data_IF_922558682636
#
_entry.id   IF_922558682636
#
_cell.length_a   1.000
_cell.length_b   1.000
_cell.length_c   1.000
_cell.angle_alpha   90.00
_cell.angle_beta   90.00
_cell.angle_gamma   90.00
#
_symmetry.space_group_name_H-M   'P 1'
#
loop_
_entity.id
_entity.type
_entity.pdbx_description
1 polymer ?
#
# COMPACT_ATOMS: atom_id res chain seq x y z
N UNK A 1 25.22 -4.48 -19.21
CA UNK A 1 24.05 -3.60 -18.98
C UNK A 1 23.10 -3.76 -19.69
N UNK A 2 21.70 -4.35 -18.42
CA UNK A 2 20.33 -3.98 -19.36
C UNK A 2 19.68 -2.58 -19.94
N UNK A 3 19.83 -2.65 -21.11
CA UNK A 3 19.00 -1.15 -21.72
C UNK A 3 18.19 -0.74 -21.04
N UNK A 4 18.18 -0.01 -20.68
CA UNK A 4 16.78 0.71 -19.06
C UNK A 4 16.31 1.69 -20.22
N UNK A 5 14.77 2.02 -20.16
CA UNK A 5 13.97 3.15 -20.53
C UNK A 5 14.04 4.27 -20.09
N UNK A 6 14.51 4.95 -21.33
CA UNK A 6 14.99 6.56 -20.65
C UNK A 6 13.46 7.52 -19.80
N UNK A 7 12.27 7.18 -19.91
CA UNK A 7 10.77 6.97 -19.20
C UNK A 7 9.97 6.22 -18.91
N UNK A 8 9.50 6.52 -17.71
CA UNK A 8 8.10 6.06 -16.90
C UNK A 8 6.93 7.00 -17.20
N UNK A 9 5.60 6.13 -17.48
CA UNK A 9 4.40 6.97 -17.38
C UNK A 9 4.18 6.54 -16.67
N UNK A 10 4.25 7.18 -15.31
CA UNK A 10 3.48 6.83 -13.76
C UNK A 10 1.93 7.28 -13.94
N UNK A 11 0.90 6.91 -13.46
CA UNK A 11 -0.10 6.82 -13.20
C UNK A 11 -0.29 6.73 -11.58
N UNK A 12 -0.58 7.90 -10.34
CA UNK A 12 -0.34 7.74 -9.18
C UNK A 12 -1.99 8.09 -8.74
N UNK A 13 -2.65 7.17 -7.84
CA UNK A 13 -4.00 7.28 -7.67
C UNK A 13 -4.18 7.88 -6.54
N UNK A 14 -4.55 9.09 -7.03
CA UNK A 14 -5.21 9.96 -5.24
C UNK A 14 -6.89 9.88 -5.43
N UNK A 15 -7.37 9.00 -4.88
CA UNK A 15 -8.71 8.62 -4.98
C UNK A 15 -9.26 8.28 -3.62
N UNK A 16 -10.43 8.81 -3.11
CA UNK A 16 -10.84 7.67 -1.96
C UNK A 16 -11.33 6.09 -2.27
N UNK A 17 -10.67 5.39 -1.18
CA UNK A 17 -11.80 3.68 -0.74
C UNK A 17 -13.30 3.68 -0.84
N UNK A 18 -14.03 2.76 -1.10
CA UNK A 18 -14.91 2.34 -0.93
C UNK A 18 -14.47 2.17 0.75
N UNK A 19 -14.52 2.73 2.02
CA UNK A 19 -14.52 2.27 3.17
C UNK A 19 -15.39 0.80 3.66
N UNK A 20 -14.15 0.16 4.10
CA UNK A 20 -14.66 -0.96 4.11
C UNK A 20 -15.37 -2.10 4.23
N UNK A 21 -15.39 -1.87 2.17
CA UNK A 21 -16.18 -2.68 1.38
C UNK A 21 -14.80 -3.02 0.29
N UNK A 22 -14.23 -4.23 0.46
CA UNK A 22 -13.14 -5.00 -0.13
C UNK A 22 -13.83 -5.03 -1.73
N UNK A 23 -14.81 -5.41 -1.74
CA UNK A 23 -15.27 -5.86 -3.03
C UNK A 23 -15.65 -4.74 -4.01
N UNK A 24 -15.83 -3.82 -3.74
CA UNK A 24 -15.97 -2.14 -3.98
C UNK A 24 -14.60 -1.53 -4.36
N UNK A 25 -14.01 -1.54 -3.41
CA UNK A 25 -13.00 -1.15 -3.62
C UNK A 25 -12.06 -2.00 -4.95
N UNK A 26 -11.60 -3.17 -4.62
CA UNK A 26 -11.05 -3.84 -5.92
C UNK A 26 -12.32 -3.02 -7.64
N UNK A 27 -12.96 -3.01 -7.40
CA UNK A 27 -13.79 -3.25 -8.32
C UNK A 27 -13.66 -1.78 -8.98
N UNK A 28 -13.39 -0.61 -8.06
CA UNK A 28 -12.77 0.74 -7.63
C UNK A 28 -11.41 0.82 -8.33
N UNK A 29 -10.86 0.11 -8.01
CA UNK A 29 -9.08 -0.08 -8.62
C UNK A 29 -9.05 -0.57 -9.78
N UNK A 30 -9.65 -2.13 -10.18
CA UNK A 30 -9.45 -2.66 -11.57
C UNK A 30 -10.18 -1.38 -12.96
N UNK A 31 -11.15 -0.51 -12.05
CA UNK A 31 -11.83 0.88 -13.02
C UNK A 31 -10.12 1.72 -13.25
N UNK A 32 -9.77 2.25 -11.87
CA UNK A 32 -8.88 3.53 -12.14
C UNK A 32 -7.19 2.68 -12.83
N UNK A 33 -7.51 1.10 -12.79
CA UNK A 33 -6.22 0.75 -13.36
C UNK A 33 -6.86 0.82 -14.90
N UNK A 34 -7.80 0.22 -15.60
CA UNK A 34 -7.99 0.91 -16.52
C UNK A 34 -7.73 1.52 -17.59
N UNK A 35 -8.33 2.97 -16.84
CA UNK A 35 -8.64 4.26 -16.78
C UNK A 35 -6.74 4.46 -16.99
N UNK A 36 -5.93 4.46 -15.93
CA UNK A 36 -4.42 4.73 -16.33
C UNK A 36 -3.85 3.94 -17.00
N UNK A 37 -4.09 2.92 -18.00
CA UNK A 37 -3.69 2.30 -18.85
C UNK A 37 -3.97 2.29 -20.33
N UNK A 38 -5.55 2.96 -20.18
CA UNK A 38 -6.10 3.81 -21.27
C UNK A 38 -5.29 5.20 -21.61
N UNK A 39 -4.83 5.73 -20.59
CA UNK A 39 -3.81 6.90 -20.38
C UNK A 39 -2.40 6.75 -21.08
N UNK A 40 -2.31 5.47 -20.79
CA UNK A 40 -0.57 5.52 -21.31
C UNK A 40 -0.21 5.23 -20.28
N UNK A 41 -0.29 4.90 -19.14
CA UNK A 41 0.45 4.62 -18.07
C UNK A 41 0.75 3.54 -18.26
N UNK A 42 2.30 3.10 -17.20
CA UNK A 42 2.93 2.03 -17.29
C UNK A 42 3.02 1.50 -16.14
N UNK A 43 3.04 2.28 -14.91
CA UNK A 43 3.60 1.90 -13.79
C UNK A 43 2.13 2.56 -13.05
N UNK A 44 1.59 2.08 -12.46
CA UNK A 44 0.25 2.85 -11.52
C UNK A 44 0.23 2.56 -10.09
N UNK A 45 -0.09 3.45 -9.79
CA UNK A 45 0.79 3.17 -7.70
C UNK A 45 -0.57 3.97 -7.00
N UNK A 46 -0.97 3.13 -6.02
CA UNK A 46 -2.48 3.34 -4.84
C UNK A 46 -1.71 3.74 -4.02
N UNK A 47 -2.18 4.39 -3.00
CA UNK A 47 -1.98 4.79 -1.60
C UNK A 47 -1.95 3.33 -0.68
N UNK A 48 -1.59 3.68 0.76
CA UNK A 48 -1.54 3.16 1.97
C UNK A 48 -2.68 2.43 2.38
N UNK A 49 -2.77 0.93 2.34
CA UNK A 49 -4.31 0.35 2.31
C UNK A 49 -5.67 1.16 1.86
N UNK A 50 -5.41 0.99 0.23
CA UNK A 50 -6.18 1.38 -0.02
C UNK A 50 -7.30 0.45 -0.37
N UNK A 51 -6.92 -1.11 0.14
CA UNK A 51 -8.22 -2.04 -0.06
C UNK A 51 -7.57 -2.10 1.66
N UNK A 52 -8.99 -1.95 2.51
CA UNK A 52 -10.14 -1.72 2.12
C UNK A 52 -10.45 -0.24 2.55
N UNK A 53 -9.34 0.28 2.90
CA UNK A 53 -9.35 1.76 3.29
C UNK A 53 -8.73 1.86 4.62
N UNK A 54 -8.39 2.74 5.01
CA UNK A 54 -7.47 3.08 6.37
C UNK A 54 -8.50 3.28 7.17
N UNK A 55 -8.32 2.84 8.68
CA UNK A 55 -9.66 2.91 9.64
C UNK A 55 -9.13 4.43 10.29
N UNK A 56 -8.79 5.53 9.67
CA UNK A 56 -8.55 6.94 10.53
C UNK A 56 -9.35 7.59 11.78
N UNK A 57 -8.67 7.57 12.66
CA UNK A 57 -9.93 7.68 13.68
C UNK A 57 -11.18 6.49 14.59
N UNK A 58 -10.98 5.34 13.93
CA UNK A 58 -11.56 4.30 15.02
C UNK A 58 -10.54 4.00 15.94
N UNK A 59 -11.07 3.43 17.05
CA UNK A 59 -10.13 2.99 18.33
C UNK A 59 -10.36 1.59 18.22
N UNK A 60 -10.96 0.65 17.47
CA UNK A 60 -12.07 -0.34 17.56
C UNK A 60 -11.82 -0.61 19.07
N UNK A 61 -12.70 0.13 20.14
CA UNK A 61 -12.90 -0.13 21.17
C UNK A 61 -11.87 -0.63 22.29
N UNK A 62 -10.49 -0.30 21.69
CA UNK A 62 -9.18 -0.21 22.55
C UNK A 62 -8.82 1.07 23.59
N UNK A 63 -9.36 -0.57 24.58
CA UNK A 63 -8.52 0.75 26.08
C UNK A 63 -8.44 -0.46 27.12
N UNK A 64 -6.63 -0.27 27.19
CA UNK A 64 -6.05 -1.27 28.30
C UNK A 64 -6.76 -1.84 29.10
N UNK A 65 -6.87 -3.07 29.35
CA UNK A 65 -7.88 -4.55 30.16
C UNK A 65 -9.07 -3.58 29.78
N UNK A 66 -9.38 -3.42 28.83
CA UNK A 66 -11.48 -3.27 28.08
C UNK A 66 -11.57 -4.90 27.38
N UNK A 67 -12.38 -5.09 27.40
CA UNK A 67 -12.73 -6.16 26.52
C UNK A 67 -14.48 -6.17 25.92
N UNK A 68 -14.36 -5.04 25.56
CA UNK A 68 -16.03 -4.27 25.07
C UNK A 68 -16.11 -4.89 23.80
N UNK A 69 -17.33 -5.76 23.44
CA UNK A 69 -18.42 -6.43 22.11
C UNK A 69 -17.98 -5.15 20.62
N UNK A 70 -18.21 -3.92 20.97
CA UNK A 70 -18.32 -2.68 20.14
C UNK A 70 -16.68 -2.96 19.31
N UNK A 71 -16.14 -2.82 20.26
CA UNK A 71 -14.59 -2.97 19.54
C UNK A 71 -14.13 -4.65 18.65
N UNK A 72 -14.75 -5.42 19.17
CA UNK A 72 -14.30 -6.86 18.39
C UNK A 72 -16.03 -7.19 17.03
N UNK A 73 -16.68 -6.37 16.90
CA UNK A 73 -16.94 -5.83 15.90
C UNK A 73 -16.47 -5.00 14.85
N UNK A 74 -16.28 -4.11 15.17
CA UNK A 74 -15.42 -3.64 14.45
C UNK A 74 -13.78 -3.80 13.68
N UNK A 75 -13.32 -4.77 14.75
CA UNK A 75 -12.46 -5.50 14.47
C UNK A 75 -12.23 -6.43 13.58
N UNK A 76 -13.93 -7.32 13.63
CA UNK A 76 -14.00 -8.29 12.92
C UNK A 76 -14.31 -7.48 11.27
N UNK A 77 -15.36 -6.84 11.28
CA UNK A 77 -15.40 -5.81 9.79
C UNK A 77 -14.33 -5.56 8.82
N UNK A 78 -13.05 -5.10 9.88
CA UNK A 78 -11.86 -5.11 9.44
C UNK A 78 -11.35 -5.96 8.25
N UNK A 79 -11.07 -6.96 9.31
CA UNK A 79 -10.69 -8.27 9.38
C UNK A 79 -11.40 -9.03 8.09
N UNK A 80 -13.03 -8.87 8.12
CA UNK A 80 -13.39 -9.69 7.04
C UNK A 80 -12.77 -9.05 5.64
N UNK A 81 -12.87 -7.88 5.70
CA UNK A 81 -12.47 -7.17 4.78
C UNK A 81 -10.83 -6.65 4.02
N UNK A 82 -10.00 -7.48 4.69
CA UNK A 82 -8.74 -7.42 4.46
C UNK A 82 -8.45 -8.91 3.76
N UNK A 83 -7.16 -8.94 2.79
CA UNK A 83 -7.25 -9.95 1.89
C UNK A 83 -5.82 -10.55 2.29
N UNK A 84 -6.32 -11.84 1.57
CA UNK A 84 -4.60 -12.88 1.25
C UNK A 84 -4.03 -12.33 0.74
N UNK A 85 -2.65 -12.29 0.47
CA UNK A 85 -1.64 -11.90 -0.09
C UNK A 85 -1.64 -12.94 -1.91
N UNK A 86 -2.29 -14.06 -1.71
CA UNK A 86 -2.45 -14.95 -2.87
C UNK A 86 -4.40 -15.43 -3.14
N UNK A 87 -4.72 -14.20 -2.75
CA UNK A 87 -6.45 -14.11 -2.65
C UNK A 87 -7.34 -14.35 -3.58
N UNK A 88 -8.57 -14.13 -4.10
CA UNK A 88 -8.92 -14.36 -5.32
C UNK A 88 -8.77 -12.56 -5.72
N UNK A 89 -8.63 -11.81 -5.06
CA UNK A 89 -9.09 -10.14 -5.27
C UNK A 89 -7.45 -10.32 -5.91
N UNK A 90 -6.59 -10.68 -4.92
CA UNK A 90 -5.18 -10.50 -5.64
C UNK A 90 -4.88 -10.91 -7.00
N UNK A 91 -5.11 -12.43 -7.38
CA UNK A 91 -5.14 -12.52 -8.39
C UNK A 91 -5.92 -11.81 -9.48
N UNK A 92 -7.10 -10.96 -9.41
CA UNK A 92 -7.66 -10.41 -10.44
C UNK A 92 -6.99 -9.47 -10.43
N UNK A 93 -6.06 -8.86 -9.85
CA UNK A 93 -4.94 -7.88 -9.82
C UNK A 93 -4.06 -7.95 -10.37
N UNK A 94 -3.54 -9.16 -10.31
CA UNK A 94 -2.43 -9.94 -10.97
C UNK A 94 -2.52 -10.03 -13.09
N UNK A 95 -3.78 -10.34 -12.92
CA UNK A 95 -4.78 -10.91 -14.41
C UNK A 95 -4.42 -9.73 -14.94
N UNK A 96 -5.10 -8.46 -14.26
CA UNK A 96 -4.88 -6.94 -14.85
C UNK A 96 -4.06 -6.69 -15.18
N UNK A 97 -2.97 -6.71 -14.54
CA UNK A 97 -1.53 -6.11 -14.66
C UNK A 97 -1.30 -6.52 -16.12
N UNK A 98 -1.27 -8.59 -16.19
CA UNK A 98 -0.68 -9.25 -17.23
C UNK A 98 -1.51 -8.82 -18.62
N UNK A 99 -2.96 -8.70 -18.49
CA UNK A 99 -3.83 -7.98 -19.40
C UNK A 99 -3.31 -6.36 -20.46
N UNK A 100 -3.53 -5.59 -19.41
CA UNK A 100 -2.39 -4.21 -19.73
C UNK A 100 -1.38 -3.75 -20.08
N UNK A 101 -0.52 -4.98 -19.88
CA UNK A 101 1.27 -4.97 -19.61
C UNK A 101 1.49 -3.67 -18.79
N UNK A 102 1.03 -3.77 -18.00
CA UNK A 102 1.36 -2.30 -16.38
C UNK A 102 2.13 -3.00 -15.04
N UNK A 103 2.76 -2.11 -14.51
CA UNK A 103 3.17 -2.77 -13.01
C UNK A 103 2.08 -2.45 -12.50
N UNK A 104 1.66 -2.74 -11.11
CA UNK A 104 1.09 -2.23 -10.30
C UNK A 104 1.59 -2.10 -8.91
N UNK A 105 1.50 -0.94 -8.12
CA UNK A 105 2.12 -1.02 -6.50
C UNK A 105 0.33 -0.83 -6.00
N UNK A 106 0.30 -1.88 -5.16
CA UNK A 106 -1.09 -1.80 -4.51
C UNK A 106 -0.90 -1.87 -2.57
N UNK A 107 -1.42 -0.79 -2.38
CA UNK A 107 -1.50 -0.51 -0.67
C UNK A 107 -2.51 -1.83 -0.36
N UNK A 108 -2.79 -2.57 0.83
CA UNK A 108 -3.82 -2.89 1.20
C UNK A 108 -3.44 -3.64 2.41
N UNK A 109 -4.76 -3.55 3.16
CA UNK A 109 -4.72 -4.41 4.99
C UNK A 109 -4.37 -6.40 4.15
N UNK A 110 -3.08 -7.00 4.30
CA UNK A 110 -2.97 -8.20 4.33
C UNK A 110 -4.07 -8.78 5.53
N UNK A 111 -4.28 -10.11 5.41
CA UNK A 111 -4.66 -11.23 6.43
C UNK A 111 -3.51 -12.06 6.18
N UNK A 112 -2.64 -12.80 7.11
CA UNK A 112 -1.69 -13.88 6.96
C UNK A 112 -2.73 -15.31 6.71
N UNK A 113 -2.85 -16.42 5.74
CA UNK A 113 -3.84 -17.05 5.66
C UNK A 113 -3.89 -18.02 7.41
N UNK A 114 -2.63 -18.55 7.61
CA UNK A 114 -2.16 -19.17 8.98
C UNK A 114 -2.46 -19.04 10.19
N UNK A 115 -1.70 -17.41 10.55
CA UNK A 115 -2.09 -16.90 11.89
C UNK A 115 -3.24 -16.32 12.36
N UNK A 116 -4.05 -15.76 11.03
CA UNK A 116 -4.90 -14.84 11.09
C UNK A 116 -4.59 -13.35 11.35
N UNK A 117 -2.98 -12.97 11.67
CA UNK A 117 -2.84 -11.60 12.13
C UNK A 117 -3.10 -10.66 10.58
N UNK A 118 -3.14 -9.19 11.05
CA UNK A 118 -3.39 -8.57 10.07
C UNK A 118 -1.87 -7.52 9.54
N UNK A 119 -1.48 -7.05 8.77
CA UNK A 119 -0.22 -6.39 8.05
C UNK A 119 -0.73 -5.32 7.49
N UNK A 120 0.00 -4.41 7.64
CA UNK A 120 -0.29 -3.31 6.42
C UNK A 120 0.92 -3.76 5.34
N UNK A 121 0.23 -3.62 4.30
CA UNK A 121 1.19 -4.11 3.23
C UNK A 121 1.12 -3.41 2.20
N UNK A 122 2.21 -3.71 0.65
CA UNK A 122 2.76 -3.15 -0.21
C UNK A 122 2.60 -4.11 -1.14
N UNK A 123 1.77 -4.63 -2.45
CA UNK A 123 1.89 -5.56 -3.41
C UNK A 123 2.50 -4.79 -4.50
N UNK A 124 4.07 -4.94 -5.00
CA UNK A 124 4.02 -4.85 -6.17
C UNK A 124 3.95 -6.05 -7.43
N UNK A 125 3.26 -5.90 -8.47
CA UNK A 125 2.79 -6.58 -9.39
C UNK A 125 3.51 -6.34 -10.89
N UNK A 126 4.45 -6.89 -11.54
CA UNK A 126 4.66 -6.95 -12.58
C UNK A 126 3.71 -7.54 -13.97
N UNK A 127 3.81 -7.11 -14.89
CA UNK A 127 2.82 -7.81 -16.10
C UNK A 127 3.18 -9.17 -16.44
N UNK A 128 4.13 -9.58 -16.50
CA UNK A 128 4.89 -10.88 -16.56
C UNK A 128 4.13 -11.83 -15.21
N UNK A 129 3.65 -11.35 -13.90
CA UNK A 129 2.73 -11.99 -13.22
C UNK A 129 3.65 -12.01 -11.86
N UNK A 130 4.93 -11.58 -11.58
CA UNK A 130 6.08 -11.50 -10.46
C UNK A 130 4.80 -10.59 -9.73
N UNK A 131 4.62 -11.03 -8.63
CA UNK A 131 3.84 -10.52 -7.33
C UNK A 131 5.04 -10.37 -6.12
N UNK A 132 5.59 -9.51 -5.61
CA UNK A 132 6.21 -9.17 -4.68
C UNK A 132 5.79 -8.71 -3.09
N UNK A 133 5.07 -8.96 -2.16
CA UNK A 133 4.55 -8.52 -0.93
C UNK A 133 5.68 -7.72 -0.32
N UNK A 134 5.30 -6.58 0.33
CA UNK A 134 6.15 -6.00 1.68
C UNK A 134 5.06 -5.47 2.40
N UNK A 135 5.12 -6.50 4.00
CA UNK A 135 4.77 -6.04 4.60
C UNK A 135 5.10 -4.83 5.81
N UNK A 136 4.61 -3.46 6.47
CA UNK A 136 5.02 -2.47 6.93
C UNK A 136 6.06 -2.68 7.95
N UNK A 137 7.05 -2.46 8.23
CA UNK A 137 8.08 -3.08 9.08
C UNK A 137 7.56 -2.99 10.53
N UNK A 138 7.06 -1.38 10.88
CA UNK A 138 6.48 -1.26 12.01
C UNK A 138 5.40 -0.43 11.97
N UNK A 139 4.00 -1.19 12.33
CA UNK A 139 2.75 -0.47 12.15
C UNK A 139 2.85 1.23 13.25
N UNK A 140 2.74 2.65 12.86
CA UNK A 140 2.65 3.51 13.48
C UNK A 140 1.88 4.01 14.65
N UNK A 141 2.47 4.54 15.75
CA UNK A 141 1.96 4.68 17.01
C UNK A 141 -0.01 3.44 16.86
N UNK A 142 -0.62 3.96 17.20
CA UNK A 142 -2.05 2.97 17.34
C UNK A 142 -2.01 2.20 16.15
N UNK A 143 -1.44 2.68 14.62
CA UNK A 143 -1.94 1.27 14.23
C UNK A 143 -1.51 -0.17 14.04
N UNK A 144 -0.50 -0.22 15.96
CA UNK A 144 -0.20 -1.69 16.36
C UNK A 144 -1.77 -2.40 16.76
N UNK A 145 -2.87 -1.13 16.97
CA UNK A 145 -4.18 -2.19 17.64
C UNK A 145 -4.49 -2.51 16.81
N UNK A 146 -4.19 -2.62 15.05
CA UNK A 146 -4.77 -2.90 13.83
C UNK A 146 -3.55 -4.31 13.52
N UNK A 147 -2.37 -4.19 13.30
CA UNK A 147 -1.38 -4.62 12.38
C UNK A 147 0.14 -4.48 13.29
N UNK A 148 0.12 -6.20 12.89
CA UNK A 148 1.22 -6.47 13.39
C UNK A 148 2.58 -5.90 12.17
N UNK A 149 3.97 -6.10 13.53
CA UNK A 149 5.21 -5.92 12.51
C UNK A 149 5.49 -6.85 11.62
N UNK A 150 6.12 -6.61 10.73
CA UNK A 150 6.24 -7.46 9.50
C UNK A 150 7.29 -8.75 9.87
N UNK A 151 7.70 -9.65 9.91
CA UNK A 151 7.73 -10.91 9.85
C UNK A 151 8.99 -11.89 8.75
N UNK A 152 8.63 -11.63 7.85
CA UNK A 152 9.07 -12.25 6.53
C UNK A 152 9.64 -11.04 5.66
N UNK A 153 10.20 -10.93 4.64
CA UNK A 153 10.66 -11.03 2.96
C UNK A 153 10.61 -9.10 3.35
N UNK A 154 12.00 -9.14 3.96
CA UNK A 154 12.43 -7.56 4.09
C UNK A 154 12.89 -7.12 2.64
N UNK A 155 12.08 -5.86 2.54
CA UNK A 155 12.45 -4.68 1.01
C UNK A 155 13.10 -5.62 0.04
N UNK A 156 11.73 -6.15 -0.29
CA UNK A 156 11.75 -6.83 -1.60
C UNK A 156 11.77 -5.72 -2.86
N UNK A 157 12.74 -5.97 -3.64
CA UNK A 157 12.76 -5.24 -5.12
C UNK A 157 12.61 -6.05 -6.12
N UNK A 158 12.03 -5.08 -7.40
CA UNK A 158 11.38 -5.62 -8.21
C UNK A 158 12.00 -4.81 -9.56
N UNK A 159 12.74 -6.39 -10.22
CA UNK A 159 13.45 -5.51 -11.75
C UNK A 159 11.89 -5.41 -12.85
N UNK A 160 12.43 -3.79 -12.94
CA UNK A 160 11.32 -3.16 -14.13
C UNK A 160 12.22 -2.94 -15.62
N UNK A 161 11.92 -2.27 -16.62
CA UNK A 161 12.43 -1.56 -17.53
C UNK A 161 13.40 -0.12 -17.36
N UNK A 162 12.59 -0.18 -15.75
CA UNK A 162 13.37 1.80 -15.43
C UNK A 162 14.35 1.78 -14.42
N UNK A 163 15.09 0.27 -14.35
CA UNK A 163 15.82 0.11 -12.79
C UNK A 163 14.69 -0.59 -12.01
N UNK A 164 15.24 -1.32 -10.86
CA UNK A 164 15.03 -1.73 -9.60
C UNK A 164 13.94 -0.83 -8.81
N UNK A 165 13.19 -1.73 -8.46
CA UNK A 165 11.82 -0.55 -8.07
C UNK A 165 11.38 -1.63 -6.44
N UNK A 166 11.67 -0.42 -5.64
CA UNK A 166 11.32 -0.92 -4.28
C UNK A 166 10.50 -0.11 -3.53
N UNK A 167 9.60 -0.38 -1.68
CA UNK A 167 9.14 0.34 -1.57
C UNK A 167 8.92 -0.10 0.04
N UNK A 168 8.87 1.30 0.51
CA UNK A 168 8.49 1.54 1.79
C UNK A 168 6.72 2.31 2.32
N UNK A 169 6.43 1.90 3.12
CA UNK A 169 5.49 2.74 3.54
C UNK A 169 5.09 3.21 4.30
N UNK A 170 4.75 4.68 4.12
CA UNK A 170 4.32 5.79 4.81
C UNK A 170 5.68 6.18 5.64
N UNK A 171 5.70 6.16 7.52
CA UNK A 171 6.69 6.37 8.32
C UNK A 171 8.30 5.53 7.91
N UNK A 172 7.88 4.44 7.38
CA UNK A 172 8.91 3.41 7.21
C UNK A 172 9.87 4.72 6.32
N UNK A 173 9.80 5.30 5.64
CA UNK A 173 10.77 6.23 5.07
C UNK A 173 11.29 7.33 5.79
N UNK A 174 11.12 7.41 7.44
CA UNK A 174 11.56 8.16 8.33
C UNK A 174 12.59 6.83 8.96
N UNK A 175 12.65 5.63 9.06
CA UNK A 175 13.63 4.83 9.08
C UNK A 175 15.04 5.09 8.32
N UNK A 176 16.25 5.63 8.68
CA UNK A 176 17.19 5.64 7.93
C UNK A 176 17.94 4.47 7.26
N UNK A 177 17.97 3.48 8.17
CA UNK A 177 18.55 1.83 7.93
C UNK A 177 17.35 1.21 6.72
N UNK A 178 16.36 1.71 7.05
CA UNK A 178 15.40 0.84 5.93
C UNK A 178 15.68 1.39 4.32
N UNK A 179 15.89 2.72 4.71
CA UNK A 179 16.28 3.15 3.21
C UNK A 179 17.58 3.12 2.37
N UNK A 180 18.55 2.91 3.31
CA UNK A 180 19.57 2.53 3.29
C UNK A 180 19.96 0.57 2.93
N UNK A 181 19.14 -0.15 2.91
CA UNK A 181 18.77 -1.58 2.89
C UNK A 181 18.16 -1.35 0.81
N UNK A 182 16.99 -0.49 0.91
CA UNK A 182 17.10 -0.53 -0.48
C UNK A 182 17.59 0.34 -1.66
N UNK A 183 18.54 0.96 -0.82
CA UNK A 183 19.74 1.74 -1.53
C UNK A 183 20.65 0.43 -1.66
N UNK A 184 21.18 0.10 -1.43
CA UNK A 184 22.08 -0.96 -1.25
C UNK A 184 21.65 -2.23 -2.23
N UNK A 185 20.46 -2.03 -2.62
CA UNK A 185 19.88 -2.85 -3.47
C UNK A 185 19.94 -2.22 -5.15
N UNK A 186 19.94 -0.99 -4.99
CA UNK A 186 20.20 -0.17 -6.12
C UNK A 186 19.02 -0.05 -6.95
N UNK A 187 18.27 0.42 -6.03
CA UNK A 187 16.51 1.37 -6.24
C UNK A 187 16.74 2.30 -7.42
N UNK A 188 15.79 2.25 -8.48
CA UNK A 188 16.23 3.39 -9.16
C UNK A 188 14.48 4.13 -9.08
N UNK A 189 13.60 3.13 -8.37
CA UNK A 189 12.43 3.63 -8.62
C UNK A 189 11.87 3.73 -6.80
N UNK A 190 11.52 4.64 -6.14
CA UNK A 190 11.07 4.52 -4.70
C UNK A 190 9.56 4.73 -4.59
N UNK A 191 9.53 3.86 -4.29
CA UNK A 191 7.43 3.74 -3.80
C UNK A 191 7.08 3.86 -2.80
N UNK A 192 6.44 4.97 -2.61
CA UNK A 192 5.90 5.71 -1.32
C UNK A 192 4.66 5.43 -1.16
N UNK A 193 4.04 4.02 -0.85
CA UNK A 193 2.22 4.74 -0.46
C UNK A 193 2.20 5.28 0.73
N UNK A 194 1.19 6.36 0.80
CA UNK A 194 1.04 6.94 2.03
C UNK A 194 -0.31 7.31 2.64
N UNK A 195 -0.10 7.78 3.61
CA UNK A 195 -1.67 8.48 4.20
C UNK A 195 -0.96 9.72 5.11
N UNK A 196 -0.36 10.43 4.51
CA UNK A 196 0.31 11.47 5.33
C UNK A 196 -0.18 13.11 4.71
N UNK A 197 -0.90 13.77 5.42
CA UNK A 197 -1.01 15.43 4.56
C UNK A 197 -0.22 16.02 5.43
N UNK A 198 0.70 16.05 5.87
CA UNK A 198 1.72 17.09 6.62
C UNK A 198 2.65 17.32 5.78
N UNK A 199 2.93 18.73 5.70
CA UNK A 199 4.08 19.56 4.75
C UNK A 199 5.01 19.17 4.76
N UNK A 200 5.61 19.22 6.29
CA UNK A 200 7.08 18.55 6.39
C UNK A 200 7.10 17.44 5.71
N UNK A 201 6.29 16.29 4.94
CA UNK A 201 6.56 15.16 4.32
C UNK A 201 7.30 15.43 2.84
N UNK A 202 7.11 17.04 2.52
CA UNK A 202 7.40 17.04 0.93
C UNK A 202 8.75 17.20 1.19
N UNK A 203 9.53 17.98 2.37
CA UNK A 203 10.63 17.99 2.32
C UNK A 203 11.54 16.84 2.86
N UNK A 204 11.05 15.77 3.07
CA UNK A 204 11.58 14.43 3.20
C UNK A 204 11.29 13.56 2.14
N UNK A 205 10.22 13.74 1.14
CA UNK A 205 10.67 13.09 -0.25
C UNK A 205 11.62 13.84 -1.16
N UNK A 206 11.49 14.99 -1.03
CA UNK A 206 12.75 15.64 -1.82
C UNK A 206 14.26 15.14 -1.40
N UNK A 207 14.34 14.97 -0.08
CA UNK A 207 15.63 14.72 0.88
C UNK A 207 15.76 13.18 0.61
N UNK A 208 15.09 12.26 0.10
CA UNK A 208 14.84 10.70 0.25
C UNK A 208 15.18 10.60 -1.26
N UNK A 209 14.99 11.21 -2.09
CA UNK A 209 15.32 11.39 -3.24
C UNK A 209 16.85 11.71 -3.98
N UNK A 210 17.48 13.05 -3.55
CA UNK A 210 18.38 13.21 -3.56
C UNK A 210 19.57 12.14 -2.80
N UNK A 211 19.46 11.95 -1.23
CA UNK A 211 20.28 11.15 -0.93
C UNK A 211 20.32 9.84 -1.69
N UNK A 212 19.09 9.15 -2.29
CA UNK A 212 19.19 8.05 -3.04
C UNK A 212 19.11 7.80 -4.73
N UNK A 213 19.68 8.17 -4.75
CA UNK A 213 19.84 9.35 -6.41
C UNK A 213 18.27 8.52 -7.61
N UNK A 214 17.61 8.44 -6.51
CA UNK A 214 15.71 7.55 -6.85
C UNK A 214 14.98 8.51 -7.42
N UNK A 215 14.05 8.02 -8.21
CA UNK A 215 12.55 8.54 -8.26
C UNK A 215 12.21 8.15 -6.88
N UNK A 216 11.50 9.24 -6.38
CA UNK A 216 10.08 8.92 -5.29
C UNK A 216 8.68 8.79 -5.74
N UNK A 217 8.38 7.90 -5.94
CA UNK A 217 6.77 8.06 -6.63
C UNK A 217 5.83 7.99 -4.57
N UNK A 218 4.96 9.17 -4.31
CA UNK A 218 4.39 9.44 -3.64
C UNK A 218 3.16 9.24 -3.74
N UNK A 219 2.38 8.16 -2.98
CA UNK A 219 1.00 7.98 -3.54
C UNK A 219 0.25 8.55 -2.04
N UNK A 220 -0.45 9.59 -1.86
CA UNK A 220 -1.51 9.59 -0.95
C UNK A 220 -2.84 9.02 -0.73
N UNK A 221 -3.14 9.01 0.53
CA UNK A 221 -4.84 8.25 0.18
C UNK A 221 -5.88 9.65 0.91
N UNK A 222 -6.89 9.66 -0.39
CA UNK A 222 -7.76 10.69 0.09
C UNK A 222 -9.07 10.49 0.79
N UNK A 223 -9.38 10.78 1.67
CA UNK A 223 -10.66 10.49 2.44
C UNK A 223 -11.56 11.46 2.75
N UNK A 224 -12.71 11.41 3.44
CA UNK A 224 -13.41 12.46 4.18
C UNK A 224 -14.37 11.74 5.68
N UNK A 225 -14.35 11.96 6.19
CA UNK A 225 -15.40 11.26 7.67
C UNK A 225 -16.71 11.26 7.02
N UNK A 226 -17.00 11.57 5.90
CA UNK A 226 -18.26 11.23 4.99
C UNK A 226 -18.50 9.76 5.05
N UNK A 227 -17.39 9.50 4.15
CA UNK A 227 -16.63 8.40 3.57
C UNK A 227 -16.67 7.19 4.56
N UNK A 228 -16.97 7.04 5.76
CA UNK A 228 -16.76 5.96 6.56
C UNK A 228 -17.96 5.57 7.17
N UNK A 229 -18.63 3.96 6.95
CA UNK A 229 -19.76 3.72 7.52
C UNK A 229 -20.34 4.57 9.11
N UNK A 230 -21.40 5.22 9.41
CA UNK A 230 -21.75 5.52 10.50
C UNK A 230 -21.50 4.67 11.30
N UNK A 231 -21.71 3.38 11.12
CA UNK A 231 -21.64 2.13 12.29
C UNK A 231 -20.45 2.02 12.68
N UNK A 232 -19.35 2.66 12.18
CA UNK A 232 -18.18 2.32 12.93
C UNK A 232 -17.96 3.18 14.44
N UNK A 233 -17.20 2.95 15.48
CA UNK A 233 -17.05 3.60 16.43
C UNK A 233 -15.88 4.42 16.21
N UNK A 234 -16.19 6.04 16.72
CA UNK A 234 -14.54 6.73 16.73
C UNK A 234 -14.68 7.86 15.76
N UNK A 235 -15.25 7.74 14.87
CA UNK A 235 -15.24 8.52 13.45
C UNK A 235 -15.77 9.80 13.55
#
# INVERSE_FOLDING_TARGET
>A
MRDMKNTCRVAVVQATPVMFRKDKCLEKALRLIDEAAGEGAELIVFPELFIPGYPYGMTFGFTVGSRKAVGREDWKMYYDNSLLADGPEMRKLLRRARELGVYISMGYSERDAVTGTLYNANMMISPEGEALNHRKLKPTGSERVVWGDADRDYFPVMDTPWGPMGNLICWESYMPLARVALYQKGISLYISPNTNDNPEWQDTIRHIAIEGHCYFINADLVFRRSDYPQTVSGT
#
